data_IF_348066943215
#
_entry.id   IF_348066943215
#
_cell.length_a   1.000
_cell.length_b   1.000
_cell.length_c   1.000
_cell.angle_alpha   90.00
_cell.angle_beta   90.00
_cell.angle_gamma   90.00
#
_symmetry.space_group_name_H-M   'P 1'
#
loop_
_entity.id
_entity.type
_entity.pdbx_description
1 polymer ?
#
# COMPACT_ATOMS: atom_id res chain seq x y z
N UNK A 1 15.18 48.74 -12.11
CA UNK A 1 14.48 48.32 -10.91
C UNK A 1 13.07 47.45 -10.89
N UNK A 2 12.54 47.12 -11.95
CA UNK A 2 11.45 46.30 -12.02
C UNK A 2 12.04 44.93 -11.78
N UNK A 3 13.25 44.18 -12.03
CA UNK A 3 13.54 43.09 -11.92
C UNK A 3 13.68 42.79 -10.85
N UNK A 4 14.57 43.77 -10.16
CA UNK A 4 14.67 43.50 -8.42
C UNK A 4 13.64 43.33 -7.33
N UNK A 5 12.52 44.04 -7.61
CA UNK A 5 11.08 44.10 -7.05
C UNK A 5 10.32 42.67 -7.39
N UNK A 6 10.83 42.35 -8.87
CA UNK A 6 9.88 41.11 -9.20
C UNK A 6 10.84 39.47 -8.29
N UNK A 7 11.80 40.06 -8.09
CA UNK A 7 12.62 38.66 -7.53
C UNK A 7 12.65 38.53 -6.08
N UNK A 8 12.24 40.37 -5.58
CA UNK A 8 12.12 40.05 -4.24
C UNK A 8 10.75 39.66 -3.71
N UNK A 9 9.75 40.11 -4.79
CA UNK A 9 8.06 39.18 -4.27
C UNK A 9 8.28 37.96 -4.43
N UNK A 10 9.14 37.60 -5.33
CA UNK A 10 9.08 35.94 -5.68
C UNK A 10 10.24 35.47 -4.68
N UNK A 11 11.24 35.67 -4.07
CA UNK A 11 11.54 35.30 -2.53
C UNK A 11 10.53 35.42 -1.58
N UNK A 12 10.03 36.55 -1.58
CA UNK A 12 9.32 36.49 -0.19
C UNK A 12 7.82 36.08 -0.02
N UNK A 13 7.60 35.59 -1.52
CA UNK A 13 6.14 34.31 -1.30
C UNK A 13 6.93 33.19 -1.13
N UNK A 14 7.91 32.65 -1.43
CA UNK A 14 8.51 31.29 -1.46
C UNK A 14 8.76 31.21 0.38
N UNK A 15 9.55 32.37 0.53
CA UNK A 15 9.37 32.09 2.13
C UNK A 15 8.25 32.12 3.19
N UNK A 16 7.14 33.18 2.79
CA UNK A 16 5.64 32.41 3.05
C UNK A 16 5.45 31.12 3.28
N UNK A 17 5.46 30.65 1.48
CA UNK A 17 5.23 29.33 1.46
C UNK A 17 6.05 28.23 2.60
N UNK A 18 7.04 28.25 2.51
CA UNK A 18 8.05 27.66 2.99
C UNK A 18 7.24 27.90 4.66
N UNK A 19 7.29 29.17 5.14
CA UNK A 19 6.64 28.98 6.69
C UNK A 19 5.13 29.04 6.93
N UNK A 20 4.49 28.73 5.83
CA UNK A 20 2.88 27.86 5.75
C UNK A 20 3.04 26.53 5.81
N UNK A 21 4.09 25.72 4.90
CA UNK A 21 4.30 24.60 4.66
C UNK A 21 4.75 24.02 6.57
N UNK A 22 5.64 24.87 7.29
CA UNK A 22 6.50 24.46 8.39
C UNK A 22 5.23 24.78 9.70
N UNK A 23 4.62 25.35 9.67
CA UNK A 23 3.53 25.63 10.91
C UNK A 23 2.35 24.79 11.00
N UNK A 24 1.74 24.16 10.11
CA UNK A 24 0.38 23.21 10.18
C UNK A 24 0.63 22.17 10.62
N UNK A 25 0.65 21.22 11.60
CA UNK A 25 0.58 19.87 12.16
C UNK A 25 -0.17 18.99 11.01
N UNK A 26 0.38 18.02 10.26
CA UNK A 26 -0.63 17.02 9.76
C UNK A 26 -1.58 16.26 10.81
N UNK A 27 -2.76 16.11 9.69
CA UNK A 27 -3.69 14.76 10.59
C UNK A 27 -3.06 13.82 11.44
N UNK A 28 -3.73 13.55 12.68
CA UNK A 28 -2.71 12.52 13.17
C UNK A 28 -3.08 10.81 12.93
N UNK A 29 -4.61 10.72 11.78
CA UNK A 29 -4.75 10.11 10.64
C UNK A 29 -3.46 9.36 9.84
N UNK A 30 -2.87 10.31 9.76
CA UNK A 30 -1.36 10.29 8.49
C UNK A 30 -0.28 9.42 8.86
N UNK A 31 -0.20 9.30 11.03
CA UNK A 31 0.51 8.65 11.20
C UNK A 31 0.11 7.33 11.61
N UNK A 32 -1.45 7.26 11.67
CA UNK A 32 -1.84 5.73 11.79
C UNK A 32 -1.71 5.16 9.97
N UNK A 33 -2.02 5.86 9.11
CA UNK A 33 -1.46 4.93 7.56
C UNK A 33 -0.03 5.06 7.10
N UNK A 34 0.41 5.88 8.12
CA UNK A 34 1.79 5.65 8.08
C UNK A 34 2.57 4.61 8.74
N UNK A 35 2.16 4.01 10.18
CA UNK A 35 2.57 2.89 10.41
C UNK A 35 2.28 1.43 9.82
N UNK A 36 0.17 1.92 9.83
CA UNK A 36 -0.34 0.93 8.85
C UNK A 36 0.73 0.15 7.88
N UNK A 37 0.91 1.00 7.11
CA UNK A 37 1.46 0.73 5.75
C UNK A 37 2.86 0.54 5.44
N UNK A 38 3.83 0.86 6.72
CA UNK A 38 5.31 0.14 7.05
C UNK A 38 5.45 -0.93 7.64
N UNK A 39 4.12 -1.61 8.60
CA UNK A 39 3.89 -2.80 9.17
C UNK A 39 4.30 -4.23 7.57
N UNK A 40 2.52 -3.59 7.56
CA UNK A 40 2.23 -4.20 5.86
C UNK A 40 3.44 -4.39 4.81
N UNK A 41 4.20 -3.34 4.62
CA UNK A 41 4.57 -3.46 3.49
C UNK A 41 6.42 -4.16 4.35
N UNK A 42 6.57 -3.80 5.35
CA UNK A 42 7.40 -4.91 6.23
C UNK A 42 7.14 -6.52 5.57
N UNK A 43 5.56 -6.66 6.13
CA UNK A 43 5.68 -7.99 5.69
C UNK A 43 5.89 -8.76 4.62
N UNK A 44 4.94 -8.13 3.23
CA UNK A 44 5.10 -8.36 1.99
C UNK A 44 6.57 -8.35 1.55
N UNK A 45 7.60 -7.54 1.83
CA UNK A 45 8.79 -7.25 1.16
C UNK A 45 9.65 -8.90 2.31
N UNK A 46 9.44 -8.65 3.23
CA UNK A 46 10.05 -9.46 3.86
C UNK A 46 10.10 -11.26 3.61
N UNK A 47 8.61 -11.66 3.11
CA UNK A 47 8.05 -12.78 2.84
C UNK A 47 8.97 -12.83 1.34
N UNK A 48 8.96 -12.07 0.22
CA UNK A 48 9.02 -11.90 -1.26
C UNK A 48 10.77 -11.84 -1.06
N UNK A 49 11.46 -11.54 0.18
CA UNK A 49 13.01 -11.95 0.04
C UNK A 49 13.31 -13.26 -0.02
N UNK A 50 12.41 -14.11 1.16
CA UNK A 50 12.77 -14.93 1.24
C UNK A 50 11.99 -16.33 0.22
N UNK A 51 11.49 -15.58 -0.34
CA UNK A 51 10.21 -16.36 -1.21
C UNK A 51 11.35 -17.82 -2.10
N UNK A 52 12.00 -17.38 -3.14
CA UNK A 52 12.45 -17.94 -4.01
C UNK A 52 13.21 -18.57 -3.53
N UNK A 53 14.15 -18.08 -2.84
CA UNK A 53 15.27 -19.07 -1.60
C UNK A 53 14.26 -20.22 -1.25
N UNK A 54 13.27 -20.03 -0.43
CA UNK A 54 12.11 -21.13 -0.06
C UNK A 54 11.65 -22.10 -1.01
N UNK A 55 11.52 -21.74 -2.38
CA UNK A 55 11.28 -22.36 -3.22
C UNK A 55 12.18 -23.38 -4.11
N UNK A 56 13.83 -23.04 -4.17
CA UNK A 56 14.47 -23.31 -4.35
C UNK A 56 15.32 -24.30 -3.73
N UNK A 57 15.45 -23.91 -2.05
CA UNK A 57 16.22 -24.70 -1.17
C UNK A 57 15.28 -25.78 -0.13
N UNK A 58 14.00 -25.36 0.04
CA UNK A 58 13.04 -25.98 0.78
C UNK A 58 12.63 -26.93 0.17
N UNK A 59 11.42 -26.21 -0.90
CA UNK A 59 10.67 -27.21 -1.69
C UNK A 59 11.34 -28.00 -2.65
N UNK A 60 12.59 -27.50 -3.33
CA UNK A 60 13.42 -28.06 -4.17
C UNK A 60 12.74 -27.95 -5.37
N UNK A 61 12.30 -26.72 -5.82
CA UNK A 61 11.57 -26.44 -7.27
C UNK A 61 13.05 -26.29 -8.10
N UNK A 62 12.63 -27.09 -9.28
CA UNK A 62 13.93 -26.22 -10.24
C UNK A 62 14.02 -24.82 -10.32
N UNK A 63 14.99 -24.04 -10.97
CA UNK A 63 14.83 -22.91 -10.71
C UNK A 63 14.28 -22.12 -11.97
N UNK A 64 13.65 -22.93 -13.25
CA UNK A 64 12.13 -22.38 -13.67
C UNK A 64 11.39 -22.49 -13.52
N UNK A 65 10.81 -23.03 -13.07
CA UNK A 65 9.47 -23.68 -12.23
C UNK A 65 9.17 -22.33 -10.78
N UNK A 66 10.41 -21.90 -10.09
CA UNK A 66 10.27 -21.55 -9.15
C UNK A 66 10.56 -20.03 -9.31
N UNK A 67 10.78 -19.54 -10.67
CA UNK A 67 11.05 -18.43 -11.44
C UNK A 67 9.68 -18.12 -11.57
N UNK A 68 8.74 -18.78 -12.43
CA UNK A 68 7.56 -19.06 -13.14
C UNK A 68 6.46 -18.53 -11.78
N UNK A 69 6.21 -19.46 -10.55
CA UNK A 69 5.72 -19.29 -9.55
C UNK A 69 5.76 -17.75 -9.30
N UNK A 70 7.35 -17.44 -8.64
CA UNK A 70 7.47 -15.98 -7.91
C UNK A 70 6.97 -14.88 -9.29
N UNK A 71 7.30 -15.20 -10.44
CA UNK A 71 6.79 -13.95 -11.35
C UNK A 71 5.69 -14.05 -11.64
N UNK A 72 4.43 -15.00 -11.64
CA UNK A 72 2.89 -15.39 -11.72
C UNK A 72 2.26 -14.70 -10.39
N UNK A 73 2.92 -14.78 -9.02
CA UNK A 73 2.47 -14.57 -8.10
C UNK A 73 2.88 -12.38 -7.97
N UNK A 74 3.54 -12.67 -8.29
CA UNK A 74 4.27 -11.11 -8.69
C UNK A 74 3.41 -10.09 -9.26
N UNK A 75 3.31 -10.60 -10.51
CA UNK A 75 1.75 -10.33 -11.78
C UNK A 75 0.51 -9.82 -10.63
N UNK A 76 -0.01 -11.02 -10.24
CA UNK A 76 -1.42 -10.89 -9.84
C UNK A 76 -1.22 -10.20 -8.75
N UNK A 77 -0.17 -10.23 -7.54
CA UNK A 77 -0.23 -9.11 -6.50
C UNK A 77 -0.51 -7.66 -7.45
N UNK A 78 0.08 -7.03 -8.43
CA UNK A 78 -0.25 -6.27 -8.85
C UNK A 78 -1.23 -6.05 -9.89
N UNK A 79 -1.76 -6.51 -10.16
CA UNK A 79 -3.36 -6.97 -11.08
C UNK A 79 -4.57 -6.61 -10.23
N UNK A 80 -4.38 -8.10 -9.16
CA UNK A 80 -5.49 -7.93 -8.28
C UNK A 80 -6.16 -6.44 -7.37
N UNK A 81 -5.48 -5.65 -7.10
CA UNK A 81 -5.50 -3.79 -6.93
C UNK A 81 -6.84 -3.32 -7.62
N UNK A 82 -6.58 -3.61 -9.16
CA UNK A 82 -7.68 -3.03 -9.57
C UNK A 82 -9.22 -3.77 -8.98
N UNK A 83 -9.37 -4.74 -9.13
CA UNK A 83 -10.55 -5.39 -8.91
C UNK A 83 -10.92 -5.26 -6.99
N UNK A 84 -9.64 -5.34 -6.30
CA UNK A 84 -9.82 -5.01 -5.16
C UNK A 84 -10.09 -3.51 -4.92
N UNK A 85 -10.02 -2.67 -5.51
CA UNK A 85 -10.59 -1.39 -5.53
C UNK A 85 -11.59 -0.65 -5.46
N UNK A 86 -11.97 -1.56 -6.69
CA UNK A 86 -13.40 -1.29 -7.54
C UNK A 86 -14.45 -2.30 -6.26
N UNK A 87 -14.16 -3.19 -5.97
CA UNK A 87 -14.75 -3.95 -4.85
C UNK A 87 -15.27 -2.92 -3.29
N UNK A 88 -13.77 -2.21 -2.85
CA UNK A 88 -13.66 -1.42 -1.59
C UNK A 88 -14.14 -0.34 -2.18
N UNK A 89 -14.27 0.33 -2.97
CA UNK A 89 -15.15 1.80 -3.37
C UNK A 89 -17.10 1.41 -3.33
N UNK A 90 -17.51 0.57 -3.81
CA UNK A 90 -18.74 0.04 -4.14
C UNK A 90 -19.35 -0.81 -3.28
N UNK A 91 -19.15 -1.82 -2.43
CA UNK A 91 -19.28 -2.25 -1.80
C UNK A 91 -18.87 -2.50 -0.68
N UNK A 92 -17.73 -2.47 0.12
CA UNK A 92 -17.12 -2.76 1.12
C UNK A 92 -17.14 -1.43 1.97
N UNK A 93 -16.40 -0.09 1.38
CA UNK A 93 -16.12 0.98 2.34
C UNK A 93 -14.53 0.48 2.50
N UNK A 94 -14.12 1.59 2.49
CA UNK A 94 -12.37 1.79 2.55
C UNK A 94 -11.86 1.06 3.97
N UNK A 95 -12.74 1.10 5.06
CA UNK A 95 -12.21 0.87 7.09
C UNK A 95 -12.27 -0.94 6.76
N UNK A 96 -13.25 -1.30 6.15
CA UNK A 96 -13.73 -2.75 5.90
C UNK A 96 -12.77 -3.66 4.82
N UNK A 97 -12.47 -2.85 3.74
CA UNK A 97 -11.36 -3.41 3.02
C UNK A 97 -10.18 -3.56 3.58
N UNK A 98 -9.42 -2.52 4.21
CA UNK A 98 -8.35 -2.56 4.76
C UNK A 98 -7.92 -3.72 5.89
N UNK A 99 -9.29 -3.90 6.61
CA UNK A 99 -9.21 -5.05 7.76
C UNK A 99 -9.09 -6.02 7.39
N UNK A 100 -10.27 -6.49 6.12
CA UNK A 100 -10.48 -8.05 5.40
C UNK A 100 -9.20 -8.49 4.78
N UNK A 101 -8.61 -6.85 3.99
CA UNK A 101 -7.48 -7.32 2.86
C UNK A 101 -6.49 -7.94 4.10
N UNK A 102 -6.10 -7.30 4.98
CA UNK A 102 -5.40 -7.40 6.29
C UNK A 102 -5.63 -8.70 6.56
N UNK A 103 -6.61 -9.60 7.38
CA UNK A 103 -7.11 -10.36 7.61
C UNK A 103 -6.60 -11.25 6.72
N UNK A 104 -6.94 -11.14 5.22
CA UNK A 104 -6.33 -12.72 4.24
C UNK A 104 -4.60 -11.95 4.42
N UNK A 105 -4.56 -11.45 4.12
CA UNK A 105 -3.01 -11.63 4.38
C UNK A 105 -2.32 -12.55 5.56
N UNK A 106 -2.48 -12.21 6.65
CA UNK A 106 -2.14 -12.98 7.79
C UNK A 106 -2.79 -14.07 7.68
N UNK A 107 -3.79 -14.38 7.21
CA UNK A 107 -4.36 -16.22 7.22
C UNK A 107 -2.79 -16.63 6.20
N UNK A 108 -2.95 -15.64 4.52
CA UNK A 108 -1.23 -16.24 3.81
C UNK A 108 -0.09 -16.40 4.26
N UNK A 109 0.16 -15.35 5.33
CA UNK A 109 1.51 -15.54 5.90
C UNK A 109 1.46 -16.62 6.74
N UNK A 110 0.06 -16.87 7.77
CA UNK A 110 0.25 -18.18 8.70
C UNK A 110 0.32 -19.19 7.61
N UNK A 111 -0.13 -19.40 6.80
CA UNK A 111 -0.05 -20.44 5.27
C UNK A 111 1.32 -20.52 4.81
N UNK A 112 1.95 -19.84 4.58
CA UNK A 112 3.44 -20.08 4.06
C UNK A 112 4.48 -20.46 5.57
N UNK A 113 3.89 -19.70 6.63
CA UNK A 113 4.86 -20.16 7.83
C UNK A 113 4.53 -21.92 8.07
N UNK A 114 3.10 -22.65 7.60
CA UNK A 114 2.89 -23.86 7.78
C UNK A 114 3.69 -24.92 6.80
N UNK A 115 3.42 -24.40 5.83
CA UNK A 115 4.02 -24.63 4.38
C UNK A 115 5.82 -24.70 4.85
N UNK A 116 6.36 -23.96 5.15
CA UNK A 116 7.62 -24.14 6.21
C UNK A 116 8.14 -24.71 7.09
N UNK A 117 7.32 -25.17 8.02
CA UNK A 117 7.37 -26.14 9.02
C UNK A 117 6.93 -27.78 8.50
N UNK A 118 6.49 -27.41 7.73
CA UNK A 118 5.49 -29.58 7.36
C UNK A 118 6.47 -29.45 5.72
N UNK A 119 8.25 -29.80 5.76
CA UNK A 119 8.66 -29.96 4.71
C UNK A 119 8.81 -31.33 4.73
N UNK A 120 8.37 -32.44 5.17
CA UNK A 120 8.27 -33.44 5.33
C UNK A 120 7.18 -34.15 4.68
N UNK A 121 6.15 -33.53 4.71
CA UNK A 121 4.97 -34.04 3.74
C UNK A 121 5.43 -32.99 2.62
N UNK A 122 5.62 -33.23 1.09
CA UNK A 122 5.74 -32.48 0.13
C UNK A 122 4.55 -31.65 -0.40
N UNK A 123 3.99 -33.25 -0.41
CA UNK A 123 2.35 -32.38 -0.85
C UNK A 123 1.57 -31.42 0.28
N UNK A 124 1.70 -32.05 1.21
CA UNK A 124 1.05 -30.55 1.96
C UNK A 124 1.59 -29.52 1.62
N UNK A 125 2.86 -29.28 1.87
CA UNK A 125 3.53 -27.71 1.74
C UNK A 125 3.40 -27.75 0.79
N UNK A 126 3.43 -28.04 -0.43
CA UNK A 126 2.97 -27.36 -1.87
C UNK A 126 1.48 -26.54 -1.93
N UNK A 127 0.31 -27.32 -1.34
CA UNK A 127 -0.47 -27.11 -1.14
C UNK A 127 -0.95 -25.56 -0.27
N UNK A 128 -0.11 -25.66 1.10
CA UNK A 128 -0.46 -24.82 2.07
C UNK A 128 0.30 -23.77 1.02
N UNK A 129 1.47 -23.70 0.22
CA UNK A 129 2.14 -22.71 0.01
C UNK A 129 1.41 -21.84 -1.00
N UNK A 130 0.52 -22.88 -1.95
CA UNK A 130 -0.58 -22.56 -3.13
C UNK A 130 -1.41 -21.79 -2.59
N UNK A 131 -2.45 -22.01 -1.31
CA UNK A 131 -3.34 -21.75 -0.28
C UNK A 131 -2.63 -19.83 0.42
N UNK A 132 -1.49 -20.21 0.46
CA UNK A 132 -1.12 -18.93 1.40
C UNK A 132 -0.53 -17.81 0.02
N UNK A 133 0.11 -17.83 -0.71
CA UNK A 133 -0.09 -16.91 -1.80
C UNK A 133 -1.22 -16.45 -2.52
N UNK A 134 -2.48 -17.31 -2.52
CA UNK A 134 -3.85 -17.48 -2.84
C UNK A 134 -4.48 -15.89 -1.80
N UNK A 135 -4.41 -16.03 -0.78
CA UNK A 135 -4.69 -15.40 0.00
C UNK A 135 -4.16 -14.15 0.60
N UNK A 136 -3.10 -14.22 0.19
CA UNK A 136 -1.70 -12.96 0.25
C UNK A 136 -2.11 -11.99 -1.20
N UNK A 137 -2.03 -12.99 -2.65
CA UNK A 137 -2.75 -11.82 -3.58
C UNK A 137 -4.21 -11.26 -3.45
N UNK A 138 -5.22 -12.03 -2.89
CA UNK A 138 -6.61 -11.73 -2.55
C UNK A 138 -6.28 -10.61 -1.69
N UNK A 139 -5.19 -10.68 -0.26
CA UNK A 139 -5.23 -9.30 0.41
C UNK A 139 -4.62 -8.61 0.18
N UNK A 140 -3.33 -8.50 -0.25
CA UNK A 140 -2.96 -7.30 -0.83
C UNK A 140 -3.91 -6.56 -2.38
N UNK A 141 -4.40 -6.97 -2.50
CA UNK A 141 -5.87 -6.25 -3.95
C UNK A 141 -6.55 -5.61 -3.13
N UNK A 142 -7.23 -5.73 -1.75
CA UNK A 142 -8.19 -5.21 -1.44
C UNK A 142 -7.66 -4.11 -0.27
N UNK A 143 -6.29 -4.43 0.15
CA UNK A 143 -5.51 -3.40 1.16
C UNK A 143 -5.12 -2.13 0.76
N UNK A 144 -4.08 -2.57 -0.36
CA UNK A 144 -2.73 -1.97 -1.11
C UNK A 144 -4.10 -0.15 -1.56
N UNK A 145 -4.92 -0.62 -2.41
CA UNK A 145 -5.79 0.56 -3.28
C UNK A 145 -6.00 1.74 -1.89
N UNK A 146 -7.08 1.08 -0.97
CA UNK A 146 -7.51 1.52 0.23
C UNK A 146 -6.75 2.08 1.35
N UNK A 147 -5.66 1.71 1.72
CA UNK A 147 -4.86 2.34 2.36
C UNK A 147 -4.38 4.14 1.57
N UNK A 148 -3.61 3.52 0.30
CA UNK A 148 -3.59 5.29 -0.73
C UNK A 148 -4.60 5.66 -0.65
N UNK A 149 -6.13 5.76 -0.58
CA UNK A 149 -6.67 6.21 -0.74
C UNK A 149 -7.41 7.07 0.52
N UNK A 150 -7.35 6.61 1.72
CA UNK A 150 -6.94 7.31 3.07
C UNK A 150 -6.02 8.43 3.42
N UNK A 151 -5.28 8.11 2.67
CA UNK A 151 -4.58 9.44 2.68
C UNK A 151 -4.74 10.77 2.06
N UNK A 152 -5.66 10.69 1.02
CA UNK A 152 -6.12 11.69 -0.17
C UNK A 152 -7.43 12.20 0.99
N UNK A 153 -8.47 11.03 1.71
CA UNK A 153 -9.57 11.58 2.41
C UNK A 153 -9.32 12.32 3.88
N UNK A 154 -8.06 12.37 4.30
CA UNK A 154 -7.52 13.12 5.36
C UNK A 154 -7.26 14.59 4.98
N UNK A 155 -7.51 15.23 3.72
CA UNK A 155 -7.31 16.52 3.77
C UNK A 155 -8.29 16.81 3.43
N UNK A 156 -9.03 18.27 3.13
CA UNK A 156 -9.62 19.09 2.06
C UNK A 156 -9.31 19.02 0.35
N UNK A 157 -10.02 18.87 -0.76
CA UNK A 157 -9.84 19.44 -1.69
C UNK A 157 -8.85 20.26 -2.09
N UNK A 158 -7.89 20.68 -2.42
CA UNK A 158 -6.81 21.59 -2.67
C UNK A 158 -5.80 21.93 -1.54
N UNK A 159 -6.15 21.46 -0.06
CA UNK A 159 -5.23 21.29 0.87
C UNK A 159 -3.63 21.04 -0.09
N UNK A 160 -2.84 21.93 0.35
CA UNK A 160 -1.29 22.20 -0.12
C UNK A 160 -0.52 20.80 0.68
N UNK A 161 -0.98 20.66 1.61
CA UNK A 161 0.09 19.57 2.63
C UNK A 161 -0.25 18.21 1.86
N UNK A 162 -1.50 17.94 1.08
CA UNK A 162 -1.40 16.44 0.82
C UNK A 162 -0.24 16.35 -0.15
N UNK A 163 0.40 16.68 -0.89
CA UNK A 163 1.91 16.76 -1.70
C UNK A 163 2.55 15.57 -0.22
N UNK A 164 3.07 16.39 0.55
CA UNK A 164 3.87 16.10 1.94
C UNK A 164 3.41 15.39 2.85
N UNK A 165 2.00 15.10 2.73
CA UNK A 165 1.82 13.93 2.98
C UNK A 165 1.56 12.61 2.40
N UNK A 166 1.63 12.92 1.32
CA UNK A 166 1.75 11.30 0.70
C UNK A 166 3.37 10.85 0.05
N UNK A 167 3.83 12.23 0.52
CA UNK A 167 5.79 11.57 0.75
C UNK A 167 5.99 11.19 2.19
N UNK A 168 5.66 11.02 3.09
CA UNK A 168 5.48 10.65 4.46
C UNK A 168 5.22 9.39 4.63
N UNK A 169 4.09 9.01 3.92
CA UNK A 169 3.17 8.04 3.31
C UNK A 169 4.35 7.46 2.75
N UNK A 170 4.63 7.12 1.85
CA UNK A 170 5.88 6.46 0.89
C UNK A 170 7.45 6.41 1.51
N UNK A 171 7.58 7.14 2.76
CA UNK A 171 8.92 6.97 3.28
C UNK A 171 8.58 5.97 4.41
N UNK A 172 6.98 5.59 5.13
CA UNK A 172 6.79 4.37 5.75
C UNK A 172 7.27 3.59 5.14
N UNK A 173 6.47 3.50 3.46
CA UNK A 173 6.37 2.68 2.32
C UNK A 173 8.12 1.46 2.45
N UNK A 174 8.69 2.63 2.13
CA UNK A 174 10.35 2.42 1.62
C UNK A 174 10.89 1.90 3.25
N UNK A 175 10.56 2.78 4.19
CA UNK A 175 11.74 2.22 5.89
C UNK A 175 10.98 0.48 5.97
N UNK A 176 9.95 0.53 5.87
CA UNK A 176 9.16 -1.53 5.94
C UNK A 176 9.65 -2.37 4.91
N UNK A 177 9.78 -1.86 3.82
CA UNK A 177 10.60 -2.54 2.71
C UNK A 177 12.04 -2.11 2.76
N UNK A 178 12.83 -1.23 3.63
CA UNK A 178 14.17 -1.75 3.58
C UNK A 178 14.82 -2.83 4.98
N UNK A 179 13.99 -2.63 5.68
CA UNK A 179 14.10 -3.39 6.99
C UNK A 179 13.59 -5.18 6.91
N UNK A 180 12.75 -4.87 6.38
CA UNK A 180 12.02 -6.12 5.78
C UNK A 180 13.22 -7.88 5.04
N UNK A 181 13.84 -7.12 4.35
CA UNK A 181 14.33 -8.27 3.50
C UNK A 181 15.95 -8.62 4.80
N UNK A 182 16.17 -7.27 5.72
CA UNK A 182 17.29 -7.98 6.41
C UNK A 182 16.88 -8.71 7.88
N UNK A 183 15.87 -8.73 7.74
CA UNK A 183 15.29 -8.90 9.44
C UNK A 183 14.93 -10.33 9.20
N UNK A 184 14.02 -10.45 7.87
CA UNK A 184 13.44 -11.82 7.69
C UNK A 184 14.51 -12.45 6.72
N UNK A 185 15.53 -12.19 6.40
CA UNK A 185 16.35 -13.23 5.84
C UNK A 185 17.51 -13.67 6.58
N UNK A 186 17.65 -12.34 8.20
CA UNK A 186 18.36 -12.93 9.23
C UNK A 186 17.91 -13.92 9.49
N UNK A 187 16.94 -14.21 9.49
CA UNK A 187 16.08 -15.33 10.49
C UNK A 187 16.06 -16.32 9.86
N UNK A 188 15.24 -16.12 8.31
CA UNK A 188 14.55 -17.32 7.63
C UNK A 188 16.02 -18.08 7.01
N UNK A 189 17.04 -17.30 6.53
CA UNK A 189 17.86 -17.75 5.36
C UNK A 189 19.90 -18.23 6.46
N UNK A 190 19.45 -18.85 6.85
CA UNK A 190 20.41 -19.30 8.04
C UNK A 190 21.28 -20.68 7.76
N UNK A 191 20.71 -21.29 6.28
CA UNK A 191 21.32 -22.41 5.72
C UNK A 191 20.40 -23.52 5.94
N UNK A 192 19.68 -23.83 6.80
CA UNK A 192 18.80 -24.51 7.16
C UNK A 192 17.36 -24.16 6.60
N UNK A 193 17.34 -25.12 5.66
CA UNK A 193 15.80 -25.18 5.05
C UNK A 193 14.42 -25.39 6.39
N UNK A 194 14.76 -25.90 6.70
CA UNK A 194 13.88 -25.73 8.14
C UNK A 194 13.55 -24.33 8.99
N UNK A 195 14.86 -22.99 8.76
CA UNK A 195 14.68 -22.00 9.20
C UNK A 195 13.60 -21.30 8.93
N UNK A 196 13.68 -20.95 7.13
CA UNK A 196 12.39 -20.53 5.76
C UNK A 196 11.25 -19.77 6.86
N UNK A 197 10.66 -20.82 8.33
CA UNK A 197 9.48 -20.24 8.91
C UNK A 197 9.46 -19.55 9.64
N UNK A 198 10.64 -19.31 10.15
CA UNK A 198 10.96 -18.24 11.43
C UNK A 198 10.82 -16.84 10.33
N UNK A 199 11.71 -16.83 9.08
CA UNK A 199 11.15 -15.39 8.48
C UNK A 199 9.65 -15.27 8.29
N UNK A 200 8.64 -16.23 7.55
CA UNK A 200 7.32 -16.32 7.28
C UNK A 200 6.63 -15.42 8.70
N UNK A 201 7.00 -16.52 9.94
CA UNK A 201 6.87 -15.97 10.97
C UNK A 201 6.50 -14.64 11.42
N UNK A 202 7.92 -13.99 11.66
CA UNK A 202 7.85 -12.67 11.35
C UNK A 202 7.53 -11.61 10.10
N UNK A 203 7.31 -12.39 8.98
CA UNK A 203 6.22 -11.50 7.93
C UNK A 203 4.95 -11.43 8.80
N UNK A 204 4.60 -12.79 9.21
CA UNK A 204 3.02 -13.00 10.12
C UNK A 204 2.32 -12.01 11.59
N UNK A 205 3.47 -11.95 12.12
CA UNK A 205 3.41 -10.57 12.93
C UNK A 205 3.42 -9.41 12.76
N UNK A 206 3.90 -9.16 11.33
CA UNK A 206 4.20 -7.70 11.27
C UNK A 206 2.49 -7.59 10.67
N UNK A 207 2.56 -8.21 9.80
CA UNK A 207 0.77 -8.30 9.43
C UNK A 207 -0.17 -8.50 10.29
N UNK A 208 0.16 -9.19 11.63
CA UNK A 208 -0.73 -8.65 13.19
C UNK A 208 -0.79 -7.83 13.28
N UNK A 209 0.54 -7.03 13.65
CA UNK A 209 0.34 -6.07 13.84
C UNK A 209 -0.34 -4.45 13.39
N UNK A 210 -0.34 -5.13 11.86
CA UNK A 210 -1.09 -4.06 10.69
C UNK A 210 -2.35 -3.91 11.61
N UNK A 211 -2.92 -5.15 11.71
CA UNK A 211 -4.54 -4.95 11.83
C UNK A 211 -4.58 -4.73 13.48
N UNK A 212 -3.91 -5.31 14.42
CA UNK A 212 -3.87 -4.29 15.76
C UNK A 212 -3.91 -2.85 15.60
N UNK A 213 -3.16 -2.43 15.44
CA UNK A 213 -2.55 -0.85 14.66
C UNK A 213 -3.95 -0.11 14.75
N UNK A 214 -4.32 -0.78 13.04
CA UNK A 214 -5.43 0.09 12.48
C UNK A 214 -7.07 -0.21 13.07
N UNK A 215 -7.24 -1.54 13.64
CA UNK A 215 -8.48 -1.86 13.99
C UNK A 215 -8.76 -0.65 15.62
N UNK A 216 -7.67 -0.51 16.13
CA UNK A 216 -7.65 0.00 17.48
C UNK A 216 -7.80 1.49 17.55
N UNK A 217 -6.80 2.24 16.86
CA UNK A 217 -6.93 3.51 16.50
C UNK A 217 -7.98 3.94 14.91
N UNK A 218 -8.08 3.54 14.25
CA UNK A 218 -9.55 3.80 13.10
C UNK A 218 -9.88 4.84 13.72
N UNK A 219 -11.29 5.02 14.85
CA UNK A 219 -12.23 5.33 15.17
C UNK A 219 -11.67 6.46 15.80
N UNK A 220 -9.92 6.63 16.42
CA UNK A 220 -9.84 7.88 16.85
C UNK A 220 -9.39 8.98 16.01
N UNK A 221 -8.95 8.22 14.86
CA UNK A 221 -7.46 9.13 14.07
C UNK A 221 -8.22 9.05 12.94
N UNK A 222 -9.01 8.54 12.27
CA UNK A 222 -9.15 8.75 10.81
C UNK A 222 -10.74 9.09 11.21
N UNK A 223 -10.64 10.37 10.79
CA UNK A 223 -11.56 11.70 10.93
C UNK A 223 -11.23 12.56 10.18
N UNK A 224 -12.36 12.98 9.11
CA UNK A 224 -12.12 13.80 8.14
C UNK A 224 -12.04 15.38 8.50
N UNK A 225 -11.76 16.23 7.89
CA UNK A 225 -11.96 17.30 7.97
C UNK A 225 -13.38 18.04 8.40
N UNK A 226 -14.33 17.68 8.60
CA UNK A 226 -15.82 17.43 8.16
C UNK A 226 -15.93 17.24 9.68
N UNK A 227 -15.08 16.52 10.24
CA UNK A 227 -14.92 15.27 12.18
C UNK A 227 -15.85 14.52 11.89
N UNK A 228 -16.22 14.01 10.30
CA UNK A 228 -16.71 12.72 10.21
C UNK A 228 -15.75 11.68 9.90
N UNK A 229 -16.54 10.01 10.68
CA UNK A 229 -15.29 8.98 10.49
C UNK A 229 -15.23 9.24 8.70
N UNK A 230 -13.87 8.91 8.57
CA UNK A 230 -13.73 8.56 6.83
C UNK A 230 -13.46 6.89 6.96
N UNK A 231 -13.99 6.52 5.52
CA UNK A 231 -13.93 4.96 5.24
C UNK A 231 -15.07 4.68 4.94
N UNK A 232 -16.49 5.10 5.87
CA UNK A 232 -17.52 3.90 5.65
C UNK A 232 -18.18 4.64 4.67
N UNK A 233 -19.17 3.23 4.49
CA UNK A 233 -19.47 3.14 3.08
C UNK A 233 -20.45 4.47 3.02
N UNK A 234 -20.72 4.96 1.86
CA UNK A 234 -21.64 5.84 1.51
C UNK A 234 -22.88 5.35 1.45
N UNK A 235 -24.20 6.15 2.45
CA UNK A 235 -25.67 5.39 2.63
C UNK A 235 -25.67 5.26 1.19
N UNK A 236 -25.93 4.66 0.36
CA UNK A 236 -26.42 4.62 -0.91
C UNK A 236 -27.92 5.25 -1.57
N UNK A 237 -28.16 5.67 -0.46
CA UNK A 237 -29.36 6.61 -0.76
C UNK A 237 -29.67 8.66 -0.76
N UNK A 238 -28.66 8.69 -0.22
CA UNK A 238 -28.45 9.99 0.06
C UNK A 238 -27.70 11.27 -0.72
N UNK A 239 -25.87 10.39 -1.12
CA UNK A 239 -25.00 10.95 -1.66
C UNK A 239 -24.74 10.18 -3.26
N UNK A 240 -25.76 10.23 -4.14
CA UNK A 240 -25.63 9.88 -5.08
C UNK A 240 -25.51 11.26 -5.92
N UNK A 241 -23.94 12.06 -6.33
CA UNK A 241 -23.80 12.88 -7.03
C UNK A 241 -24.24 12.98 -9.00
N UNK A 242 -25.43 13.30 -9.21
CA UNK A 242 -25.51 13.02 -10.51
C UNK A 242 -24.45 13.15 -11.46
N UNK A 243 -23.57 11.77 -11.47
CA UNK A 243 -22.76 11.64 -12.68
C UNK A 243 -23.33 12.38 -13.72
N UNK A 244 -23.47 13.76 -13.79
CA UNK A 244 -22.85 14.70 -15.35
C UNK A 244 -21.78 13.51 -16.06
N UNK A 245 -22.11 13.31 -16.90
CA UNK A 245 -21.07 12.20 -18.05
C UNK A 245 -19.48 13.50 -18.53
N UNK A 246 -19.22 13.73 -17.94
CA UNK A 246 -17.86 14.27 -18.01
C UNK A 246 -16.77 13.41 -18.27
N UNK A 247 -16.60 12.40 -18.89
CA UNK A 247 -15.58 11.82 -19.31
C UNK A 247 -14.32 13.09 -19.41
N UNK A 248 -13.68 13.75 -18.45
CA UNK A 248 -12.60 14.35 -18.86
C UNK A 248 -11.53 13.77 -18.18
N UNK A 249 -11.18 12.71 -19.27
CA UNK A 249 -9.20 12.16 -19.15
C UNK A 249 -8.56 13.76 -19.04
N UNK A 250 -8.37 13.72 -17.77
CA UNK A 250 -6.83 14.52 -17.46
C UNK A 250 -5.98 14.59 -18.09
N UNK A 251 -5.83 13.29 -19.07
CA UNK A 251 -4.16 13.09 -19.30
C UNK A 251 -3.83 13.31 -20.57
N UNK A 252 -5.22 13.79 -21.35
CA UNK A 252 -5.53 14.03 -23.03
C UNK A 252 -5.18 15.77 -22.90
N UNK A 253 -5.57 16.52 -21.79
CA UNK A 253 -5.43 18.17 -22.49
C UNK A 253 -4.08 18.62 -22.24
N UNK A 254 -3.22 17.77 -21.47
CA UNK A 254 -1.75 18.47 -21.57
C UNK A 254 -0.86 18.51 -22.56
N UNK A 255 -1.30 17.63 -24.11
CA UNK A 255 -0.09 17.48 -25.03
C UNK A 255 -0.69 17.99 -26.15
N UNK A 256 -2.31 18.87 -26.05
CA UNK A 256 -2.89 19.21 -27.69
C UNK A 256 -2.51 20.88 -27.39
N UNK A 257 -2.08 21.08 -25.98
CA UNK A 257 -2.08 22.84 -26.03
C UNK A 257 -1.00 23.29 -26.55
N UNK A 258 0.29 22.50 -27.86
CA UNK A 258 1.34 23.22 -28.11
C UNK A 258 1.93 23.08 -29.22
N UNK A 259 1.10 23.82 -30.43
CA UNK A 259 1.58 23.70 -31.86
C UNK A 259 1.01 24.90 -32.12
N UNK A 260 2.14 25.84 -32.01
CA UNK A 260 1.81 27.76 -32.79
C UNK A 260 1.43 27.21 -34.06
N UNK A 261 0.03 28.07 -34.55
CA UNK A 261 -0.16 28.06 -35.72
C UNK A 261 0.15 28.77 -36.46
N UNK A 262 0.36 28.75 -37.29
CA UNK A 262 1.69 29.05 -38.64
C UNK A 262 0.96 29.18 -39.74
N UNK A 263 -0.51 30.05 -39.87
CA UNK A 263 -1.09 30.52 -40.75
C UNK A 263 -1.94 31.54 -40.56
N UNK A 264 -1.04 33.04 -40.21
CA UNK A 264 -1.49 34.44 -40.51
C UNK A 264 -0.70 35.35 -41.03
N UNK A 265 -0.50 35.19 -42.53
CA UNK A 265 -0.42 36.12 -43.12
C UNK A 265 -1.70 37.44 -43.37
#
# INVERSE_FOLDING_TARGET
MSFLIRFYNFASHKENIYTIMSTSKHPKGLYLVFATSTAERFSYYGMRAIFILFLTQALLFDKEHAASIYGSYTGLVYLTPLIGGYIADKYWGIRRSVFWGAMMMAVGQFLMFFSASMLDTKELSHWLMYGGLTFLILGNGCFKPTVSSLVGQLYEPGDRRLDSAYTIFYMGVNVGSFFAPLVCGYFGETGDPNDFKWGFLIAAIFTLFTIVIFETQKNKYLIGPDGQQLGIIPDAKKDQPKVEKTIHCISCQHFIGRFPDKNRT
#
